data_IF_741339263007
#
_entry.id   IF_741339263007
#
_cell.length_a   1.000
_cell.length_b   1.000
_cell.length_c   1.000
_cell.angle_alpha   90.00
_cell.angle_beta   90.00
_cell.angle_gamma   90.00
#
_symmetry.space_group_name_H-M   'P 1'
#
loop_
_entity.id
_entity.type
_entity.pdbx_description
1 polymer ?
#
# COMPACT_ATOMS: atom_id res chain seq x y z
N UNK A 1 -1.87 -6.07 15.75
CA UNK A 1 -1.79 -7.60 14.90
C UNK A 1 -2.47 -8.48 15.82
N UNK A 2 -2.01 -8.85 17.28
CA UNK A 2 -2.84 -9.27 18.27
C UNK A 2 -4.44 -8.79 18.52
N UNK A 3 -4.63 -7.64 18.79
CA UNK A 3 -5.91 -7.18 18.51
C UNK A 3 -6.90 -7.06 17.30
N UNK A 4 -6.24 -7.31 16.29
CA UNK A 4 -6.83 -7.80 14.86
C UNK A 4 -7.60 -8.94 14.75
N UNK A 5 -7.04 -10.20 15.40
CA UNK A 5 -6.97 -11.60 15.94
C UNK A 5 -6.67 -12.72 14.61
N UNK A 6 -5.24 -11.65 14.45
CA UNK A 6 -3.97 -12.39 13.61
C UNK A 6 -3.80 -14.12 14.39
N UNK A 7 -4.33 -15.06 14.00
CA UNK A 7 -4.28 -16.02 14.68
C UNK A 7 -3.85 -16.92 13.64
N UNK A 8 -4.15 -16.85 12.15
CA UNK A 8 -3.51 -17.49 10.98
C UNK A 8 -3.07 -16.28 9.80
N UNK A 9 -1.88 -15.64 10.17
CA UNK A 9 -2.04 -14.44 8.78
C UNK A 9 -1.10 -15.07 7.59
N UNK A 10 -1.86 -14.23 6.17
CA UNK A 10 -0.92 -14.36 5.25
C UNK A 10 -0.24 -13.24 5.15
N UNK A 11 0.76 -13.24 4.67
CA UNK A 11 2.11 -12.47 4.73
C UNK A 11 2.21 -12.25 2.29
N UNK A 12 1.70 -11.08 2.12
CA UNK A 12 1.71 -10.62 1.11
C UNK A 12 3.19 -9.65 0.55
N UNK A 13 3.90 -10.72 -0.10
CA UNK A 13 5.44 -9.70 -0.36
C UNK A 13 5.62 -10.47 -1.85
N UNK A 14 6.41 -8.77 -2.73
CA UNK A 14 7.28 -9.47 -3.55
C UNK A 14 8.61 -10.03 -3.17
N UNK A 15 9.37 -10.47 -4.67
CA UNK A 15 10.89 -11.02 -3.88
C UNK A 15 11.81 -10.07 -3.27
N UNK A 16 11.14 -8.79 -4.12
CA UNK A 16 12.44 -7.97 -3.66
C UNK A 16 12.22 -7.42 -2.14
N UNK A 17 11.15 -7.81 -1.55
CA UNK A 17 10.92 -6.84 0.34
C UNK A 17 10.55 -8.50 1.07
N UNK A 18 11.29 -9.46 0.41
CA UNK A 18 10.82 -10.89 1.20
C UNK A 18 11.78 -10.80 2.20
N UNK A 19 12.98 -10.13 2.16
CA UNK A 19 13.38 -10.26 3.53
C UNK A 19 13.38 -9.31 4.62
N UNK A 20 12.84 -7.74 3.98
CA UNK A 20 11.93 -7.47 4.77
C UNK A 20 10.61 -7.38 5.36
N UNK A 21 10.31 -8.65 4.80
CA UNK A 21 8.54 -8.85 4.84
C UNK A 21 9.02 -10.24 6.27
N UNK A 22 9.93 -10.80 5.74
CA UNK A 22 10.17 -11.93 7.23
C UNK A 22 11.07 -10.82 8.42
N UNK A 23 11.48 -10.18 8.23
CA UNK A 23 11.85 -8.91 9.52
C UNK A 23 10.66 -8.58 10.07
N UNK A 24 9.50 -7.84 9.63
CA UNK A 24 8.57 -6.57 9.95
C UNK A 24 7.70 -8.31 10.63
N UNK A 25 7.68 -8.97 10.11
CA UNK A 25 6.60 -10.24 10.43
C UNK A 25 7.19 -11.15 11.18
N UNK A 26 8.56 -11.06 12.03
CA UNK A 26 8.75 -11.83 13.34
C UNK A 26 7.87 -12.00 14.15
N UNK A 27 7.81 -13.16 14.81
CA UNK A 27 6.51 -13.49 15.53
C UNK A 27 5.55 -13.28 15.65
N UNK A 28 5.28 -13.28 14.48
CA UNK A 28 3.71 -13.64 13.71
C UNK A 28 3.58 -15.14 13.86
N UNK A 29 2.23 -15.53 13.95
CA UNK A 29 1.79 -16.78 13.22
C UNK A 29 1.33 -17.30 12.02
N UNK A 30 2.55 -16.80 10.72
CA UNK A 30 2.13 -16.72 9.50
C UNK A 30 2.05 -18.20 8.91
N UNK A 31 0.49 -18.07 8.50
CA UNK A 31 0.18 -19.63 7.93
C UNK A 31 0.38 -19.79 6.11
N UNK A 32 0.45 -18.45 5.64
CA UNK A 32 0.55 -18.38 4.40
C UNK A 32 1.60 -17.64 4.11
N UNK A 33 2.43 -18.05 3.15
CA UNK A 33 3.47 -16.88 2.23
C UNK A 33 2.87 -16.68 0.91
N UNK A 34 2.71 -15.50 0.25
CA UNK A 34 2.54 -15.30 -1.02
C UNK A 34 3.79 -14.42 -1.47
N UNK A 35 4.54 -14.55 -2.46
CA UNK A 35 5.24 -13.82 -3.19
C UNK A 35 5.26 -13.38 -4.60
N UNK A 36 3.64 -14.12 -5.45
CA UNK A 36 3.40 -13.60 -6.59
C UNK A 36 2.84 -12.26 -6.24
N UNK A 37 3.61 -11.68 -7.03
CA UNK A 37 2.94 -9.87 -6.77
C UNK A 37 2.87 -9.66 -8.69
N UNK A 38 2.31 -8.81 -9.43
CA UNK A 38 2.11 -8.42 -10.29
C UNK A 38 1.82 -6.55 -10.28
N UNK A 39 2.08 -6.18 -10.92
CA UNK A 39 1.37 -4.42 -11.51
C UNK A 39 0.10 -4.73 -11.94
N UNK A 40 -0.68 -3.86 -11.59
CA UNK A 40 -2.44 -4.20 -11.69
C UNK A 40 -3.65 -5.04 -11.41
N UNK A 41 -2.88 -5.97 -10.48
CA UNK A 41 -3.65 -7.16 -10.21
C UNK A 41 -4.11 -7.85 -10.81
N UNK A 42 -3.38 -8.97 -11.67
CA UNK A 42 -4.50 -9.64 -12.70
C UNK A 42 -5.86 -10.69 -12.08
N UNK A 43 -6.69 -10.72 -12.47
CA UNK A 43 -7.83 -10.97 -11.81
C UNK A 43 -7.34 -12.47 -11.88
N UNK A 44 -6.97 -13.55 -12.32
CA UNK A 44 -6.50 -14.73 -11.88
C UNK A 44 -5.57 -14.92 -11.17
N UNK A 45 -4.68 -14.08 -10.92
CA UNK A 45 -3.90 -13.72 -9.44
C UNK A 45 -4.71 -13.45 -8.20
N UNK A 46 -5.12 -12.93 -8.54
CA UNK A 46 -6.25 -12.70 -7.34
C UNK A 46 -7.61 -13.44 -6.94
N UNK A 47 -7.74 -14.44 -7.93
CA UNK A 47 -8.24 -15.71 -7.59
C UNK A 47 -7.66 -16.91 -7.07
N UNK A 48 -6.69 -16.92 -7.37
CA UNK A 48 -5.28 -18.13 -6.79
C UNK A 48 -5.05 -17.41 -5.15
N UNK A 49 -5.29 -16.24 -4.96
CA UNK A 49 -4.25 -15.94 -4.03
C UNK A 49 -5.48 -16.26 -2.85
N UNK A 50 -6.78 -15.92 -3.22
CA UNK A 50 -8.07 -15.72 -2.84
C UNK A 50 -8.53 -17.63 -2.20
N UNK A 51 -8.27 -18.53 -3.37
CA UNK A 51 -8.50 -19.59 -2.78
C UNK A 51 -6.94 -20.65 -1.89
N UNK A 52 -5.98 -19.90 -1.78
CA UNK A 52 -4.83 -19.91 -0.89
C UNK A 52 -5.45 -19.70 0.22
N UNK A 53 -6.14 -18.15 0.38
CA UNK A 53 -6.49 -17.83 1.63
C UNK A 53 -7.45 -18.55 2.46
N UNK A 54 -8.31 -19.03 1.57
CA UNK A 54 -9.49 -19.81 2.34
C UNK A 54 -8.95 -21.32 2.88
N UNK A 55 -8.12 -21.98 1.74
CA UNK A 55 -7.27 -23.10 2.13
C UNK A 55 -6.38 -23.07 3.28
N UNK A 56 -5.48 -22.07 3.37
CA UNK A 56 -5.14 -21.76 4.78
C UNK A 56 -5.92 -21.22 6.16
N UNK A 57 -6.99 -21.01 6.09
CA UNK A 57 -8.31 -20.25 7.16
C UNK A 57 -7.53 -19.02 7.76
N UNK A 58 -7.25 -18.56 6.70
CA UNK A 58 -6.40 -17.14 6.71
C UNK A 58 -7.50 -15.84 7.88
N UNK A 59 -6.89 -15.28 8.72
CA UNK A 59 -7.67 -14.50 9.69
C UNK A 59 -7.28 -12.90 9.56
N UNK A 60 -5.66 -12.87 9.05
CA UNK A 60 -5.44 -11.26 8.90
C UNK A 60 -4.48 -11.53 7.49
N UNK A 61 -4.68 -10.20 6.59
CA UNK A 61 -3.56 -10.45 5.64
C UNK A 61 -2.86 -8.94 6.08
N UNK A 62 -1.46 -9.09 5.97
CA UNK A 62 -0.17 -8.63 6.14
C UNK A 62 0.21 -8.13 4.49
N UNK A 63 0.16 -7.27 4.30
CA UNK A 63 0.98 -6.86 3.19
C UNK A 63 2.47 -5.99 3.23
N UNK A 64 3.35 -6.60 2.63
CA UNK A 64 4.96 -5.65 2.79
C UNK A 64 4.76 -5.44 1.11
N UNK A 65 4.93 -4.27 1.08
CA UNK A 65 5.22 -3.92 -0.10
C UNK A 65 4.96 -2.72 -1.10
N UNK A 66 5.12 -2.17 -2.13
CA UNK A 66 4.22 -1.00 -3.14
C UNK A 66 2.54 -1.12 -3.29
N UNK A 67 2.42 -0.63 -4.32
CA UNK A 67 1.02 -0.30 -4.05
C UNK A 67 0.06 -1.49 -4.93
N UNK A 68 1.36 -2.11 -5.52
CA UNK A 68 0.76 -3.73 -6.50
C UNK A 68 0.64 -4.85 -4.97
N UNK A 69 1.54 -4.57 -3.92
CA UNK A 69 1.49 -5.63 -2.74
C UNK A 69 -0.14 -5.50 -2.03
N UNK A 70 -0.03 -4.34 -1.93
CA UNK A 70 -1.16 -3.95 -0.82
C UNK A 70 -2.86 -3.80 -2.28
N UNK A 71 -2.81 -3.78 -3.21
CA UNK A 71 -3.37 -3.59 -4.76
C UNK A 71 -4.02 -5.24 -4.08
N UNK A 72 -3.11 -6.31 -4.16
CA UNK A 72 -3.46 -7.89 -4.22
C UNK A 72 -3.84 -8.03 -2.75
N UNK A 73 -3.68 -7.95 -1.23
CA UNK A 73 -4.35 -7.88 -0.18
C UNK A 73 -5.65 -7.44 -0.09
N UNK A 74 -5.98 -6.20 -0.93
CA UNK A 74 -7.42 -5.84 -1.31
C UNK A 74 -8.08 -6.57 -1.98
N UNK A 75 -7.86 -7.32 -3.14
CA UNK A 75 -8.53 -7.91 -3.86
C UNK A 75 -8.70 -9.53 -2.99
N UNK A 76 -8.06 -10.00 -2.55
CA UNK A 76 -8.22 -10.61 -1.29
C UNK A 76 -8.88 -10.89 -0.44
N UNK A 77 -9.19 -9.38 0.02
CA UNK A 77 -10.33 -8.93 0.93
C UNK A 77 -11.30 -8.63 0.65
N UNK A 78 -11.83 -8.10 -0.49
CA UNK A 78 -12.58 -8.06 -1.24
C UNK A 78 -13.79 -9.25 -1.14
N UNK A 79 -13.55 -10.40 -0.97
CA UNK A 79 -14.11 -12.01 -1.04
C UNK A 79 -13.63 -12.94 0.20
N UNK A 80 -12.79 -12.54 0.81
CA UNK A 80 -12.44 -13.10 1.84
C UNK A 80 -12.64 -12.40 3.19
N UNK A 81 -13.13 -12.96 3.70
CA UNK A 81 -13.59 -12.22 5.55
C UNK A 81 -12.10 -11.93 6.31
N UNK A 82 -11.45 -11.04 5.96
CA UNK A 82 -10.09 -10.62 6.47
C UNK A 82 -10.00 -9.29 6.89
N UNK A 83 -8.84 -9.17 7.74
CA UNK A 83 -8.71 -7.50 7.87
C UNK A 83 -7.12 -7.26 7.06
N UNK A 84 -6.75 -5.96 6.67
CA UNK A 84 -5.48 -5.99 6.14
C UNK A 84 -4.79 -5.08 7.38
N UNK A 85 -3.61 -5.36 7.74
CA UNK A 85 -2.02 -4.53 8.16
C UNK A 85 -1.26 -4.24 6.67
N UNK A 86 -0.95 -2.94 6.63
CA UNK A 86 -0.34 -2.37 5.56
C UNK A 86 1.21 -2.07 5.65
N UNK A 87 2.22 -2.27 5.29
CA UNK A 87 3.08 -1.98 5.38
C UNK A 87 3.88 -1.48 4.38
N UNK A 88 3.85 0.10 3.82
CA UNK A 88 3.70 0.22 2.61
C UNK A 88 5.71 0.68 2.44
N UNK A 89 6.36 0.24 1.29
CA UNK A 89 7.66 0.24 0.85
C UNK A 89 7.39 1.65 -0.32
N UNK A 90 6.74 2.03 -0.59
CA UNK A 90 6.71 3.17 -1.65
C UNK A 90 5.93 4.56 -1.10
N UNK A 91 5.87 5.13 -2.21
CA UNK A 91 4.65 6.47 -2.02
C UNK A 91 3.52 6.48 -2.44
N UNK A 92 2.81 5.30 -3.13
CA UNK A 92 1.79 5.60 -3.76
C UNK A 92 0.41 5.72 -3.11
N UNK A 93 0.33 5.54 -1.40
CA UNK A 93 -0.56 5.94 -1.12
C UNK A 93 -1.99 5.00 -0.92
N UNK A 94 -2.00 3.65 -2.07
CA UNK A 94 -3.43 3.15 -1.77
C UNK A 94 -3.72 2.55 -0.83
N UNK A 95 -2.99 2.13 0.07
CA UNK A 95 -2.74 2.01 1.81
C UNK A 95 -3.81 2.59 2.37
N UNK A 96 -4.23 3.69 2.49
CA UNK A 96 -4.79 4.62 3.16
C UNK A 96 -6.22 5.28 2.34
N UNK A 97 -6.47 3.98 1.10
CA UNK A 97 -8.11 4.09 0.84
C UNK A 97 -8.67 3.25 0.68
N UNK A 98 -10.11 3.14 0.65
CA UNK A 98 -10.77 1.54 0.10
C UNK A 98 -11.49 1.85 -1.30
N UNK A 99 -10.30 2.22 -2.10
CA UNK A 99 -10.28 1.60 -3.59
C UNK A 99 -9.41 0.73 -4.03
N UNK A 100 -10.12 -0.05 -4.62
CA UNK A 100 -9.61 -1.09 -5.20
C UNK A 100 -9.48 -1.94 -6.94
N UNK A 101 -8.87 -2.16 -7.42
CA UNK A 101 -8.55 -2.43 -8.71
C UNK A 101 -7.60 -3.44 -9.23
N UNK A 102 -8.50 -4.24 -10.12
CA UNK A 102 -7.93 -5.46 -10.55
C UNK A 102 -8.17 -5.20 -12.39
N UNK A 103 -7.26 -5.99 -13.12
CA UNK A 103 -7.00 -5.86 -14.64
C UNK A 103 -7.73 -7.44 -14.93
N UNK A 104 -8.41 -7.40 -15.80
CA UNK A 104 -8.76 -8.46 -16.78
C UNK A 104 -8.72 -8.19 -18.58
N UNK A 105 -7.75 -9.26 -18.64
CA UNK A 105 -7.92 -8.82 -20.40
C UNK A 105 -7.24 -7.81 -20.83
N UNK A 106 -6.50 -6.99 -20.15
CA UNK A 106 -5.71 -5.30 -20.35
C UNK A 106 -6.72 -4.71 -19.93
N UNK A 107 -8.13 -4.80 -19.52
CA UNK A 107 -9.16 -3.98 -18.94
C UNK A 107 -9.38 -4.18 -17.14
N UNK A 108 -8.81 -2.18 -16.79
CA UNK A 108 -8.67 -2.20 -15.66
C UNK A 108 -10.38 -1.80 -14.90
N UNK A 109 -10.48 -2.77 -13.97
CA UNK A 109 -11.81 -2.40 -13.09
C UNK A 109 -11.82 -1.85 -11.67
N UNK A 110 -12.30 -1.02 -11.41
CA UNK A 110 -12.39 -0.12 -10.34
C UNK A 110 -13.61 -0.46 -9.29
N UNK A 111 -13.02 -0.17 -8.13
CA UNK A 111 -14.21 0.11 -7.50
C UNK A 111 -14.09 0.46 -6.11
N UNK A 112 -14.72 0.74 -5.12
CA UNK A 112 -14.79 1.50 -3.60
C UNK A 112 -15.54 0.63 -3.02
N UNK A 113 -14.80 0.06 -1.70
CA UNK A 113 -15.49 -0.75 -0.58
C UNK A 113 -14.93 -0.90 0.75
N UNK A 114 -15.53 -0.16 1.60
CA UNK A 114 -14.99 -0.33 3.13
C UNK A 114 -14.43 -1.09 3.68
N UNK A 115 -14.31 -2.84 2.72
CA UNK A 115 -14.11 -4.01 3.67
C UNK A 115 -12.35 -3.61 3.33
N UNK A 116 -11.94 -3.21 2.51
CA UNK A 116 -10.98 -3.32 1.39
C UNK A 116 -9.81 -2.37 2.08
N UNK A 117 -9.95 -1.39 2.86
CA UNK A 117 -9.44 -0.46 3.59
C UNK A 117 -8.65 -0.80 4.54
N UNK A 118 -7.17 -0.76 4.97
CA UNK A 118 -6.49 -1.45 5.65
C UNK A 118 -6.70 -0.94 7.01
N UNK A 119 -7.23 -1.90 8.22
CA UNK A 119 -7.20 -1.81 9.58
C UNK A 119 -6.37 -0.85 10.16
N UNK A 120 -5.40 -1.38 10.18
CA UNK A 120 -4.06 -0.76 10.54
C UNK A 120 -2.78 -0.46 9.26
N UNK A 121 -2.37 1.02 9.19
CA UNK A 121 -1.04 1.31 8.55
C UNK A 121 -0.18 1.16 9.31
N UNK A 122 1.15 0.84 9.08
CA UNK A 122 2.55 0.89 9.85
C UNK A 122 3.36 1.79 8.71
N UNK A 123 3.48 2.82 9.01
CA UNK A 123 4.77 4.06 7.75
C UNK A 123 5.69 4.02 8.68
N UNK A 124 7.33 3.43 7.97
CA UNK A 124 8.67 3.47 8.63
C UNK A 124 9.76 3.66 7.44
N UNK A 125 9.80 5.24 7.50
CA UNK A 125 10.84 5.99 6.37
C UNK A 125 11.96 4.68 5.93
N UNK A 126 12.93 4.06 7.21
CA UNK A 126 13.84 2.91 7.42
C UNK A 126 13.49 1.77 6.52
N UNK A 127 11.79 1.32 6.40
CA UNK A 127 11.91 0.65 5.13
C UNK A 127 11.79 1.05 3.54
N UNK A 128 11.82 1.92 3.37
CA UNK A 128 11.82 2.97 2.39
C UNK A 128 13.34 2.92 1.45
N UNK A 129 14.18 2.84 2.38
CA UNK A 129 15.76 3.37 1.91
C UNK A 129 16.28 2.42 0.84
N UNK A 130 15.67 1.00 0.79
CA UNK A 130 16.07 0.12 -0.83
C UNK A 130 15.16 0.29 -2.00
N UNK A 131 14.23 1.55 -2.18
CA UNK A 131 13.30 1.63 -3.32
C UNK A 131 14.64 2.69 -4.29
N UNK A 132 14.28 2.41 -5.19
CA UNK A 132 14.85 2.43 -6.55
C UNK A 132 14.92 3.97 -6.54
N UNK A 133 15.40 4.77 -6.82
CA UNK A 133 15.13 6.64 -7.41
C UNK A 133 14.51 6.51 -8.43
N UNK A 134 14.25 5.66 -9.51
CA UNK A 134 13.30 5.69 -10.54
C UNK A 134 11.56 5.36 -9.55
N UNK A 135 11.57 4.23 -9.07
CA UNK A 135 10.42 4.00 -8.17
C UNK A 135 9.92 4.96 -7.00
N UNK A 136 11.10 5.64 -6.53
CA UNK A 136 10.82 6.78 -5.23
C UNK A 136 10.05 7.48 -5.95
N UNK A 137 10.79 8.05 -7.31
CA UNK A 137 10.13 9.37 -8.17
C UNK A 137 8.54 8.97 -8.69
N UNK A 138 8.89 8.13 -9.12
CA UNK A 138 7.51 7.60 -9.96
C UNK A 138 6.20 7.57 -9.19
N UNK A 139 6.44 7.11 -7.63
CA UNK A 139 5.55 6.82 -6.67
C UNK A 139 5.18 7.98 -6.06
N UNK A 140 5.86 8.89 -6.08
CA UNK A 140 6.24 9.88 -5.15
C UNK A 140 5.21 11.17 -6.34
N UNK A 141 5.70 11.26 -6.81
CA UNK A 141 4.74 12.02 -8.00
C UNK A 141 3.32 11.06 -8.47
N UNK A 142 2.89 10.43 -8.13
CA UNK A 142 1.89 10.00 -8.24
C UNK A 142 0.79 10.57 -7.10
N UNK A 143 1.54 10.08 -5.68
CA UNK A 143 1.00 10.54 -4.74
C UNK A 143 0.66 12.40 -4.93
N UNK A 144 1.85 13.06 -5.40
CA UNK A 144 1.49 14.29 -6.04
C UNK A 144 0.42 14.88 -7.23
N UNK A 145 0.16 13.96 -7.81
CA UNK A 145 -0.75 14.24 -9.02
C UNK A 145 -2.06 13.90 -8.41
N UNK A 146 -2.23 12.83 -7.49
CA UNK A 146 -3.75 12.91 -6.23
C UNK A 146 -4.29 13.76 -5.39
N UNK A 147 -2.86 14.63 -5.10
CA UNK A 147 -2.67 15.59 -4.36
C UNK A 147 -3.65 16.96 -5.25
N UNK A 148 -2.89 17.52 -6.41
CA UNK A 148 -3.19 17.78 -7.27
C UNK A 148 -4.58 17.92 -7.89
N UNK A 149 -5.29 16.66 -8.02
CA UNK A 149 -6.15 16.54 -8.84
C UNK A 149 -7.66 16.84 -7.72
N UNK A 150 -7.46 16.52 -6.68
CA UNK A 150 -8.25 16.64 -5.00
C UNK A 150 -8.15 18.21 -5.13
N UNK A 151 -7.64 18.76 -5.79
CA UNK A 151 -8.33 20.65 -5.51
C UNK A 151 -9.22 21.22 -6.44
N UNK A 152 -9.50 20.21 -7.96
CA UNK A 152 -10.44 20.24 -8.31
C UNK A 152 -11.58 19.50 -8.41
N UNK A 153 -11.91 18.17 -7.58
CA UNK A 153 -12.45 17.11 -7.36
C UNK A 153 -13.40 18.03 -7.38
N UNK A 154 -14.95 17.22 -8.21
CA UNK A 154 -16.14 17.67 -8.04
C UNK A 154 -16.63 17.36 -6.21
N UNK A 155 -16.14 16.93 -5.38
CA UNK A 155 -16.69 16.46 -3.99
C UNK A 155 -15.94 17.33 -3.54
N UNK A 156 -14.57 18.63 -3.51
CA UNK A 156 -13.22 19.17 -2.94
C UNK A 156 -14.16 20.06 -2.45
N UNK A 157 -13.59 19.78 -0.79
CA UNK A 157 -14.29 20.37 0.30
C UNK A 157 -13.03 21.35 1.03
N UNK A 158 -13.51 21.93 1.93
CA UNK A 158 -12.25 22.80 2.41
C UNK A 158 -11.11 22.00 3.38
N UNK A 159 -11.55 21.15 4.02
CA UNK A 159 -10.46 20.28 4.57
C UNK A 159 -9.39 19.36 4.14
N UNK A 160 -10.04 18.37 2.80
CA UNK A 160 -9.48 17.81 1.47
C UNK A 160 -8.28 18.81 0.80
N UNK A 161 -9.04 20.23 0.30
CA UNK A 161 -8.07 21.23 -0.24
C UNK A 161 -6.69 21.11 0.77
N UNK A 162 -6.96 21.66 2.18
CA UNK A 162 -5.86 21.93 3.15
C UNK A 162 -5.12 20.76 2.98
N UNK A 163 -5.60 19.33 2.82
CA UNK A 163 -5.14 17.99 3.18
C UNK A 163 -4.38 17.66 1.90
N UNK A 164 -4.49 18.00 0.49
CA UNK A 164 -4.07 17.96 -0.40
C UNK A 164 -2.82 19.04 -0.87
N UNK A 165 -3.31 20.37 -0.08
CA UNK A 165 -1.98 21.17 -0.48
C UNK A 165 -0.60 20.87 0.58
N UNK A 166 -1.42 20.34 1.58
CA UNK A 166 -0.12 20.20 2.50
C UNK A 166 0.28 18.80 2.21
N UNK A 167 0.07 17.49 1.30
CA UNK A 167 0.24 16.99 0.73
C UNK A 167 1.62 16.39 -0.29
N UNK A 168 0.85 18.01 -1.30
CA UNK A 168 1.68 18.39 -2.16
C UNK A 168 3.00 19.50 -1.76
N UNK A 169 2.95 19.88 -0.53
CA UNK A 169 4.12 20.46 0.36
C UNK A 169 5.16 19.39 0.43
N UNK A 170 4.96 18.47 1.52
CA UNK A 170 5.80 17.12 1.82
C UNK A 170 6.36 16.84 0.95
N UNK A 171 5.70 16.30 -0.41
CA UNK A 171 6.48 15.56 -1.41
C UNK A 171 7.05 16.06 -2.52
N UNK A 172 6.88 17.76 -2.32
CA UNK A 172 7.56 18.68 -3.18
C UNK A 172 9.04 19.06 -2.42
N UNK A 173 9.47 18.60 -1.13
CA UNK A 173 10.41 18.53 -0.25
C UNK A 173 11.07 17.77 0.12
N UNK A 174 10.16 16.23 0.17
CA UNK A 174 10.47 14.98 0.67
C UNK A 174 11.90 14.04 -0.35
N UNK A 175 10.44 14.61 -2.09
CA UNK A 175 11.29 13.98 -2.74
C UNK A 175 12.52 14.06 -3.71
N UNK A 176 12.89 15.63 -3.74
CA UNK A 176 14.45 15.99 -3.96
C UNK A 176 15.44 15.48 -2.71
N UNK A 177 15.02 15.69 -1.38
CA UNK A 177 16.24 14.76 -0.33
C UNK A 177 16.19 13.64 -0.39
N UNK A 178 14.77 13.08 -0.33
CA UNK A 178 15.21 11.33 -1.01
C UNK A 178 15.82 11.25 -1.74
N UNK A 179 16.01 11.51 -3.22
CA UNK A 179 16.83 11.64 -4.47
C UNK A 179 18.15 11.95 -4.26
N UNK A 180 18.22 13.03 -3.50
CA UNK A 180 19.87 13.14 -3.53
C UNK A 180 20.60 12.09 -2.31
N UNK A 181 19.73 11.77 -1.36
CA UNK A 181 20.25 10.59 -0.27
C UNK A 181 19.39 9.69 0.00
N UNK A 182 19.53 8.62 -0.12
CA UNK A 182 18.67 7.33 -0.44
C UNK A 182 18.52 7.06 1.18
N UNK A 183 19.38 7.57 2.21
CA UNK A 183 19.54 7.27 3.32
C UNK A 183 18.86 8.52 4.36
N UNK A 184 18.27 9.46 3.60
CA UNK A 184 17.78 10.88 4.43
C UNK A 184 16.60 10.24 4.43
N UNK A 185 16.14 9.81 6.10
CA UNK A 185 15.00 9.27 6.61
C UNK A 185 13.94 10.71 7.00
N UNK A 186 14.55 11.46 7.07
CA UNK A 186 13.56 12.86 7.46
C UNK A 186 12.99 13.34 5.66
N UNK A 187 13.80 13.22 4.68
CA UNK A 187 12.65 13.51 3.24
C UNK A 187 11.91 12.32 2.92
N UNK A 188 11.99 10.77 3.35
CA UNK A 188 11.38 9.45 3.35
C UNK A 188 10.11 9.67 4.33
N UNK A 189 10.26 10.34 5.39
CA UNK A 189 8.84 10.26 6.44
C UNK A 189 8.34 11.57 5.61
N UNK A 190 8.72 12.96 4.93
CA UNK A 190 8.00 13.55 4.46
C UNK A 190 7.32 12.78 2.75
N UNK A 191 8.05 12.17 2.30
CA UNK A 191 7.58 11.59 1.15
C UNK A 191 5.87 10.47 1.80
N UNK A 192 5.93 9.84 2.57
CA UNK A 192 5.37 8.82 3.15
C UNK A 192 4.36 9.78 3.76
N UNK A 193 4.40 10.54 4.39
CA UNK A 193 3.38 11.98 5.23
C UNK A 193 2.78 12.41 3.64
N UNK A 194 3.51 12.84 2.76
CA UNK A 194 2.52 13.48 1.65
C UNK A 194 1.69 12.10 0.98
N UNK A 195 2.36 10.91 0.83
CA UNK A 195 1.58 9.83 0.23
C UNK A 195 0.06 9.76 0.81
N UNK A 196 0.34 9.86 2.72
CA UNK A 196 -0.87 9.58 3.19
C UNK A 196 -2.05 10.29 2.66
N UNK A 197 -1.59 11.99 2.90
CA UNK A 197 -1.96 12.73 2.70
C UNK A 197 -3.01 13.18 1.43
N UNK A 198 -2.19 12.34 0.17
CA UNK A 198 -2.45 12.66 -0.94
C UNK A 198 -3.88 11.35 -1.30
N UNK A 199 -3.92 10.34 -0.35
CA UNK A 199 -5.12 9.25 -0.17
C UNK A 199 -6.12 9.30 0.48
N UNK A 200 -6.32 10.15 1.87
CA UNK A 200 -7.54 10.79 2.91
C UNK A 200 -8.21 11.56 2.36
#
# INVERSE_FOLDING_TARGET
VARLGGGRVMVITGEAEAELAQRVTAGLQVALWWGEVRQHVPVELAERARAAARDAEVDLVVSVGGGSTTGLAKAVALEVDVQIVAVPTTYAGSEATDVWGMTDDGVKTTGVDSRVLPATVVYDAGLTTSLPVDLTVASGLNGLAHCVDSLWAPRADPINVVMALEGARALAEGLPAAVADAQDLTGREECLYGAYLSAV
#
